data_IF_588423110680
#
_entry.id   IF_588423110680
#
_cell.length_a   1.000
_cell.length_b   1.000
_cell.length_c   1.000
_cell.angle_alpha   90.00
_cell.angle_beta   90.00
_cell.angle_gamma   90.00
#
_symmetry.space_group_name_H-M   'P 1'
#
loop_
_entity.id
_entity.type
_entity.pdbx_description
1 polymer ?
#
# COMPACT_ATOMS: atom_id res chain seq x y z
N UNK A 1 17.14 -12.67 24.20
CA UNK A 1 17.64 -13.55 23.02
C UNK A 1 16.83 -13.04 22.13
N UNK A 2 17.04 -13.60 20.86
CA UNK A 2 16.30 -13.17 19.30
C UNK A 2 15.10 -13.45 19.32
N UNK A 3 14.75 -14.29 20.15
CA UNK A 3 13.09 -14.44 20.42
C UNK A 3 12.42 -13.06 21.31
N UNK A 4 13.38 -12.41 21.84
CA UNK A 4 12.40 -11.58 22.33
C UNK A 4 12.59 -9.97 21.56
N UNK A 5 13.00 -9.95 21.09
CA UNK A 5 13.88 -9.20 19.77
C UNK A 5 12.51 -9.03 18.67
N UNK A 6 12.05 -10.03 18.45
CA UNK A 6 11.02 -10.73 17.56
C UNK A 6 9.88 -10.08 17.97
N UNK A 7 9.12 -10.66 19.81
CA UNK A 7 7.96 -10.26 19.95
C UNK A 7 7.93 -8.83 20.24
N UNK A 8 8.82 -8.07 20.56
CA UNK A 8 9.16 -6.69 20.70
C UNK A 8 8.80 -5.93 19.26
N UNK A 9 8.87 -6.58 18.49
CA UNK A 9 8.84 -5.94 17.23
C UNK A 9 7.75 -6.13 16.73
N UNK A 10 7.03 -7.28 17.17
CA UNK A 10 5.35 -7.51 16.39
C UNK A 10 4.57 -7.20 17.19
N UNK A 11 4.93 -6.61 18.50
CA UNK A 11 3.65 -5.96 19.67
C UNK A 11 4.28 -4.51 18.90
N UNK A 12 5.27 -4.12 18.72
CA UNK A 12 5.51 -2.31 17.89
C UNK A 12 4.71 -2.24 16.76
N UNK A 13 4.57 -3.35 15.89
CA UNK A 13 3.97 -2.99 14.62
C UNK A 13 2.43 -3.23 14.89
N UNK A 14 1.83 -4.12 15.07
CA UNK A 14 1.07 -4.70 15.63
C UNK A 14 0.05 -3.32 16.70
N UNK A 15 1.05 -2.45 17.41
CA UNK A 15 0.72 -1.44 17.97
C UNK A 15 0.74 -0.48 17.06
N UNK A 16 1.29 0.36 16.28
CA UNK A 16 1.25 0.79 15.28
C UNK A 16 -0.51 1.37 14.86
N UNK A 17 -0.15 -0.33 13.60
CA UNK A 17 -1.61 -0.59 13.16
C UNK A 17 -2.58 -0.34 13.37
N UNK A 18 -2.84 -0.92 15.08
CA UNK A 18 -4.02 -0.54 16.17
C UNK A 18 -4.48 1.26 16.55
N UNK A 19 -3.24 1.83 16.92
CA UNK A 19 -3.21 3.09 16.86
C UNK A 19 -3.83 3.89 15.58
N UNK A 20 -3.50 3.45 14.08
CA UNK A 20 -3.78 4.64 13.49
C UNK A 20 -5.13 4.09 12.82
N UNK A 21 -5.24 2.87 13.28
CA UNK A 21 -6.85 2.33 12.48
C UNK A 21 -7.52 3.15 13.90
N UNK A 22 -7.24 3.62 14.86
CA UNK A 22 -8.29 3.89 15.73
C UNK A 22 -8.62 5.25 15.37
N UNK A 23 -6.77 5.94 14.94
CA UNK A 23 -6.92 7.51 14.98
C UNK A 23 -7.76 7.66 13.30
N UNK A 24 -7.88 6.73 12.58
CA UNK A 24 -8.61 7.00 11.31
C UNK A 24 -9.85 7.21 11.02
N UNK A 25 -10.50 5.92 12.58
CA UNK A 25 -11.99 5.94 12.71
C UNK A 25 -12.16 7.24 14.02
N UNK A 26 -11.10 7.53 14.85
CA UNK A 26 -11.59 8.89 15.25
C UNK A 26 -11.62 10.03 14.66
N UNK A 27 -10.89 10.24 12.78
CA UNK A 27 -10.99 11.63 11.62
C UNK A 27 -12.72 11.37 11.38
N UNK A 28 -13.18 9.88 11.25
CA UNK A 28 -14.04 9.72 10.50
C UNK A 28 -15.49 10.42 11.42
N UNK A 29 -15.21 9.91 12.54
CA UNK A 29 -16.06 10.40 13.87
C UNK A 29 -16.29 12.00 13.91
N UNK A 30 -15.06 12.88 13.82
CA UNK A 30 -15.14 14.02 13.87
C UNK A 30 -15.50 14.97 12.86
N UNK A 31 -16.08 14.38 11.63
CA UNK A 31 -16.38 13.99 10.21
C UNK A 31 -15.13 14.78 9.46
N UNK A 32 -14.31 15.04 9.90
CA UNK A 32 -13.11 15.29 8.60
C UNK A 32 -13.51 14.44 7.04
N UNK A 33 -13.82 13.43 7.18
CA UNK A 33 -13.89 12.76 6.26
C UNK A 33 -15.55 13.07 5.34
N UNK A 34 -16.34 13.90 6.20
CA UNK A 34 -17.64 14.53 5.51
C UNK A 34 -17.37 16.09 4.87
N UNK A 35 -16.38 16.73 5.58
CA UNK A 35 -15.24 17.74 4.89
C UNK A 35 -14.54 17.64 3.56
N UNK A 36 -14.24 16.40 3.62
CA UNK A 36 -13.08 15.85 2.12
C UNK A 36 -14.19 15.65 1.31
N UNK A 37 -15.18 14.84 1.56
CA UNK A 37 -16.16 14.56 0.33
C UNK A 37 -16.85 15.87 -0.20
N UNK A 38 -17.07 16.76 0.90
CA UNK A 38 -18.17 18.17 0.40
C UNK A 38 -17.13 18.76 -0.66
N UNK A 39 -15.26 18.59 -0.58
CA UNK A 39 -14.57 18.97 -1.88
C UNK A 39 -14.66 18.31 -2.71
N UNK A 40 -14.36 17.07 -2.92
CA UNK A 40 -14.55 15.74 -4.02
C UNK A 40 -15.65 16.33 -4.85
N UNK A 41 -17.07 16.66 -3.98
CA UNK A 41 -17.70 17.13 -5.07
C UNK A 41 -18.40 18.43 -5.57
N UNK A 42 -16.93 19.20 -5.17
CA UNK A 42 -16.43 20.83 -5.27
C UNK A 42 -16.14 20.54 -6.67
N UNK A 43 -15.18 19.83 -6.87
CA UNK A 43 -14.15 19.39 -7.60
C UNK A 43 -14.30 18.54 -8.77
N UNK A 44 -15.54 18.18 -9.02
CA UNK A 44 -16.33 16.93 -9.65
C UNK A 44 -15.52 15.48 -9.76
N UNK A 45 -14.97 15.58 -8.34
CA UNK A 45 -14.30 13.75 -8.20
C UNK A 45 -15.07 13.08 -7.51
N UNK A 46 -15.36 11.52 -8.05
CA UNK A 46 -16.06 10.59 -7.37
C UNK A 46 -16.13 11.01 -5.81
N UNK A 47 -17.35 10.50 -5.33
CA UNK A 47 -17.38 11.13 -4.05
C UNK A 47 -16.70 9.59 -3.34
N UNK A 48 -16.43 10.06 -1.63
CA UNK A 48 -15.60 9.37 -0.95
C UNK A 48 -13.81 9.05 -1.70
N UNK A 49 -13.31 9.65 -2.73
CA UNK A 49 -12.16 9.37 -3.58
C UNK A 49 -10.92 9.88 -2.10
N UNK A 50 -11.34 11.04 -2.13
CA UNK A 50 -10.16 11.88 -1.37
C UNK A 50 -9.88 11.33 0.09
N UNK A 51 -11.17 10.75 0.62
CA UNK A 51 -11.64 9.92 2.45
C UNK A 51 -10.66 8.88 1.76
N UNK A 52 -10.81 7.95 0.81
CA UNK A 52 -10.02 6.70 1.03
C UNK A 52 -8.69 7.06 0.62
N UNK A 53 -8.09 7.77 0.27
CA UNK A 53 -6.80 8.38 0.31
C UNK A 53 -6.25 8.75 1.01
N UNK A 54 -6.85 9.09 1.75
CA UNK A 54 -6.41 9.56 3.30
C UNK A 54 -6.15 9.06 4.01
N UNK A 55 -7.11 7.80 4.31
CA UNK A 55 -7.44 6.59 4.80
C UNK A 55 -6.23 5.97 4.61
N UNK A 56 -5.75 5.22 3.60
CA UNK A 56 -4.84 4.95 2.93
C UNK A 56 -3.36 5.35 3.06
N UNK A 57 -3.50 6.75 3.39
CA UNK A 57 -2.08 7.65 3.31
C UNK A 57 -1.82 7.42 5.39
N UNK A 58 -3.04 6.93 5.81
CA UNK A 58 -2.52 6.82 7.32
C UNK A 58 -2.39 5.37 7.39
N UNK A 59 -2.94 5.03 7.37
CA UNK A 59 -2.74 3.10 7.45
C UNK A 59 -3.54 2.72 5.72
N UNK A 60 -2.88 1.73 5.29
CA UNK A 60 -2.18 1.20 4.06
C UNK A 60 -3.55 0.27 3.67
N UNK A 61 -4.01 -0.55 4.94
CA UNK A 61 -5.21 -1.82 4.58
C UNK A 61 -6.58 -1.11 4.54
N UNK A 62 -6.96 -0.51 5.47
CA UNK A 62 -8.46 0.85 5.68
C UNK A 62 -8.14 0.87 4.19
N UNK A 63 -7.46 1.94 3.78
CA UNK A 63 -7.48 2.76 2.51
C UNK A 63 -7.50 1.63 1.47
N UNK A 64 -7.03 1.29 1.11
CA UNK A 64 -7.14 -0.03 -0.09
C UNK A 64 -8.28 -0.60 0.55
N UNK A 65 -9.13 -1.56 1.27
CA UNK A 65 -10.69 -1.30 1.58
C UNK A 65 -11.35 -0.55 0.71
N UNK A 66 -10.97 0.93 1.37
CA UNK A 66 -12.18 1.99 0.88
C UNK A 66 -11.84 2.24 -0.62
N UNK A 67 -10.53 2.22 -1.27
CA UNK A 67 -10.76 2.03 -2.78
C UNK A 67 -11.54 1.43 -3.33
N UNK A 68 -11.26 0.32 -2.52
CA UNK A 68 -12.02 -1.23 -3.50
C UNK A 68 -13.41 -0.99 -3.18
N UNK A 69 -13.99 0.10 -2.48
CA UNK A 69 -15.47 0.08 -2.07
C UNK A 69 -16.06 0.59 -3.28
N UNK A 70 -14.84 1.47 -4.13
CA UNK A 70 -15.33 3.16 -4.36
C UNK A 70 -15.85 2.85 -5.86
N UNK A 71 -16.31 1.89 -6.52
CA UNK A 71 -16.86 1.52 -7.95
C UNK A 71 -16.41 2.03 -8.89
N UNK A 72 -14.56 2.43 -8.48
CA UNK A 72 -13.94 2.74 -10.09
C UNK A 72 -14.02 1.81 -10.95
N UNK A 73 -13.65 2.29 -12.16
CA UNK A 73 -13.09 1.38 -13.16
C UNK A 73 -11.80 0.97 -12.46
N UNK A 74 -11.66 -0.67 -12.87
CA UNK A 74 -10.73 -1.41 -12.45
C UNK A 74 -9.28 -0.99 -12.43
N UNK A 75 -8.82 -0.26 -13.34
CA UNK A 75 -7.38 0.49 -13.98
C UNK A 75 -7.26 0.90 -12.93
N UNK A 76 -8.30 1.69 -12.76
CA UNK A 76 -8.04 3.41 -11.68
C UNK A 76 -7.46 2.66 -10.11
N UNK A 77 -8.99 1.15 -9.80
CA UNK A 77 -8.78 1.43 -8.46
C UNK A 77 -7.28 -0.09 -7.98
N UNK A 78 -6.75 -0.45 -8.85
CA UNK A 78 -5.65 -1.30 -8.63
C UNK A 78 -4.45 -0.11 -8.80
N UNK A 79 -4.22 0.84 -9.67
CA UNK A 79 -3.56 1.90 -10.13
C UNK A 79 -3.37 2.93 -8.22
N UNK A 80 -4.56 3.26 -7.62
CA UNK A 80 -4.73 3.75 -6.20
C UNK A 80 -4.42 2.83 -5.22
N UNK A 81 -4.67 1.51 -5.65
CA UNK A 81 -3.95 0.70 -4.65
C UNK A 81 -2.57 0.13 -4.40
N UNK A 82 -1.75 0.14 -5.96
CA UNK A 82 -0.26 -0.06 -6.25
C UNK A 82 -0.12 1.32 -5.46
N UNK A 83 -0.26 2.61 -5.20
CA UNK A 83 0.45 4.02 -4.97
C UNK A 83 0.25 3.81 -3.25
N UNK A 84 -0.90 2.94 -2.75
CA UNK A 84 -0.95 3.49 -1.41
C UNK A 84 -0.41 2.08 -0.95
N UNK A 85 -0.01 0.92 -1.45
CA UNK A 85 0.73 -0.56 -1.10
C UNK A 85 2.60 0.01 -0.78
N UNK A 86 2.90 0.94 -2.08
CA UNK A 86 4.21 0.86 -2.52
C UNK A 86 4.76 2.45 -1.54
N UNK A 87 3.46 3.43 -1.25
CA UNK A 87 4.05 4.71 -0.43
C UNK A 87 3.63 4.02 0.85
N UNK A 88 3.07 3.04 1.54
CA UNK A 88 2.82 2.39 2.82
C UNK A 88 2.65 3.14 3.47
N UNK A 89 1.93 4.39 3.52
CA UNK A 89 1.05 5.33 4.67
C UNK A 89 1.98 5.87 5.68
N UNK A 90 1.68 6.99 6.80
CA UNK A 90 2.03 6.90 7.65
C UNK A 90 2.06 6.04 8.65
N UNK A 91 1.52 4.89 9.14
CA UNK A 91 2.01 3.48 9.85
C UNK A 91 3.43 2.84 9.67
N UNK A 92 3.29 2.71 8.70
CA UNK A 92 4.62 2.13 7.88
C UNK A 92 5.65 3.18 8.17
N UNK A 93 5.63 4.15 7.59
CA UNK A 93 6.48 5.15 7.82
C UNK A 93 7.19 5.26 9.34
N UNK A 94 6.76 5.36 10.24
CA UNK A 94 6.50 5.21 11.79
C UNK A 94 7.22 4.22 11.92
N UNK A 95 7.18 3.06 11.41
CA UNK A 95 7.62 1.66 12.06
C UNK A 95 9.32 1.59 11.57
N UNK A 96 8.97 2.21 10.30
CA UNK A 96 10.32 2.31 9.32
C UNK A 96 11.26 2.87 10.02
N UNK A 97 10.85 4.21 10.81
CA UNK A 97 11.83 5.18 11.20
C UNK A 97 12.17 4.69 12.46
N UNK A 98 12.00 3.78 13.26
CA UNK A 98 12.62 3.27 14.87
C UNK A 98 13.65 2.58 14.14
N UNK A 99 14.01 2.29 12.81
CA UNK A 99 14.83 1.43 12.85
C UNK A 99 16.16 1.98 11.55
N UNK A 100 15.69 2.76 10.75
CA UNK A 100 16.44 3.65 10.28
C UNK A 100 16.80 4.83 10.87
N UNK A 101 18.39 5.38 10.66
CA UNK A 101 19.15 6.37 10.99
C UNK A 101 19.41 7.49 9.88
N UNK A 102 18.14 7.77 9.45
CA UNK A 102 18.48 8.57 8.38
C UNK A 102 17.30 9.89 7.97
N UNK A 103 17.14 10.68 6.39
CA UNK A 103 17.51 12.23 6.37
C UNK A 103 15.56 11.61 6.37
N UNK A 104 14.84 12.12 6.87
CA UNK A 104 13.00 11.42 7.26
C UNK A 104 12.48 12.26 6.04
N UNK A 105 13.15 13.44 5.51
CA UNK A 105 12.16 13.96 4.43
C UNK A 105 12.68 13.28 2.93
N UNK A 106 13.92 13.13 2.98
CA UNK A 106 14.27 12.36 1.58
C UNK A 106 13.78 11.50 1.57
N UNK A 107 13.11 10.57 2.44
CA UNK A 107 12.58 9.00 2.52
C UNK A 107 11.44 8.88 2.02
N UNK A 108 10.46 10.14 2.79
CA UNK A 108 9.22 10.43 2.63
C UNK A 108 8.92 11.16 0.92
N UNK A 109 9.92 11.33 0.43
CA UNK A 109 9.49 12.30 -0.89
C UNK A 109 9.98 10.77 -1.77
N UNK A 110 11.21 10.01 -1.51
CA UNK A 110 11.48 8.62 -2.56
C UNK A 110 10.26 7.68 -2.36
N UNK A 111 9.40 7.88 -1.46
CA UNK A 111 8.35 6.82 -1.20
C UNK A 111 7.23 7.62 -2.11
N UNK A 112 7.29 8.51 -2.14
CA UNK A 112 5.70 9.19 -2.35
C UNK A 112 6.17 9.18 -4.03
N UNK A 113 7.00 9.31 -4.30
CA UNK A 113 7.27 9.23 -6.15
C UNK A 113 7.88 7.46 -6.80
N UNK A 114 8.07 6.96 -5.56
CA UNK A 114 7.81 5.30 -6.16
C UNK A 114 6.35 4.78 -6.00
N UNK A 115 5.46 5.16 -5.24
CA UNK A 115 4.29 5.52 -5.28
C UNK A 115 3.25 5.61 -6.46
N UNK A 116 3.78 6.97 -7.06
CA UNK A 116 3.86 7.39 -8.20
C UNK A 116 3.93 6.38 -9.05
N UNK A 117 5.05 5.89 -9.60
CA UNK A 117 6.06 4.66 -10.53
C UNK A 117 4.99 4.00 -10.41
N UNK A 118 5.27 3.36 -9.56
CA UNK A 118 4.13 1.96 -9.13
C UNK A 118 2.31 2.03 -9.33
N UNK A 119 2.13 3.11 -9.21
CA UNK A 119 0.51 3.66 -10.08
C UNK A 119 0.57 3.14 -10.98
N UNK A 120 1.33 4.18 -11.94
CA UNK A 120 1.11 4.41 -13.51
C UNK A 120 1.87 3.03 -14.13
N UNK A 121 2.62 2.52 -13.44
CA UNK A 121 3.05 0.61 -14.00
C UNK A 121 1.84 -0.11 -13.85
N UNK A 122 0.95 -0.01 -12.81
CA UNK A 122 -0.07 -0.95 -12.54
C UNK A 122 -1.33 -0.25 -13.28
N UNK A 123 -1.12 0.78 -13.61
CA UNK A 123 -2.65 1.32 -15.05
C UNK A 123 -2.53 0.76 -15.90
N UNK A 124 -0.96 0.59 -16.60
CA UNK A 124 -0.91 0.57 -17.72
C UNK A 124 -0.89 -1.56 -17.96
N UNK A 125 -0.30 -1.92 -16.92
CA UNK A 125 -0.57 -3.20 -16.78
C UNK A 125 -1.78 -4.05 -16.81
N UNK A 126 -2.82 -3.39 -15.75
CA UNK A 126 -3.66 -3.76 -15.52
C UNK A 126 -5.04 -4.14 -16.68
N UNK A 127 -4.84 -3.36 -18.18
CA UNK A 127 -5.43 -4.17 -19.03
C UNK A 127 -4.99 -5.50 -19.64
N UNK A 128 -3.56 -5.61 -18.93
CA UNK A 128 -2.57 -7.33 -19.76
C UNK A 128 -3.12 -8.12 -18.69
N UNK A 129 -3.39 -7.91 -17.13
CA UNK A 129 -3.69 -9.05 -16.33
C UNK A 129 -5.18 -9.88 -16.60
N UNK A 130 -4.98 -11.07 -16.69
CA UNK A 130 -6.21 -11.46 -17.10
C UNK A 130 -7.16 -11.98 -15.87
N UNK A 131 -7.17 -10.39 -14.82
CA UNK A 131 -7.64 -10.50 -13.80
C UNK A 131 -9.31 -10.40 -13.81
N UNK A 132 -9.74 -11.52 -13.29
CA UNK A 132 -11.43 -12.07 -13.56
C UNK A 132 -11.65 -11.10 -12.32
N UNK A 133 -12.88 -10.08 -12.50
CA UNK A 133 -13.51 -9.43 -11.52
C UNK A 133 -14.30 -11.12 -10.01
N UNK A 134 -12.83 -11.15 -9.24
CA UNK A 134 -13.43 -12.03 -8.42
C UNK A 134 -14.07 -11.30 -7.11
N UNK A 135 -15.34 -11.58 -6.31
CA UNK A 135 -15.37 -11.07 -5.17
C UNK A 135 -14.07 -11.88 -4.18
N UNK A 136 -14.17 -10.80 -3.66
CA UNK A 136 -12.44 -11.30 -2.56
C UNK A 136 -13.13 -11.72 -1.00
N UNK A 137 -14.49 -11.88 -1.20
CA UNK A 137 -14.77 -12.24 -0.12
C UNK A 137 -16.14 -13.56 -0.30
N UNK A 138 -15.96 -14.84 -0.91
CA UNK A 138 -16.57 -15.29 -1.11
C UNK A 138 -16.87 -16.33 0.08
N UNK A 139 -18.02 -16.63 0.80
CA UNK A 139 -18.00 -17.39 1.86
C UNK A 139 -18.34 -18.86 1.11
N UNK A 140 -17.26 -19.52 0.59
CA UNK A 140 -17.90 -20.76 0.08
C UNK A 140 -15.52 -21.39 0.00
N UNK A 141 -15.89 -22.06 0.71
CA UNK A 141 -14.55 -23.05 0.74
C UNK A 141 -14.41 -24.19 0.13
N UNK A 142 -13.27 -24.31 -0.48
CA UNK A 142 -12.76 -25.78 -1.56
C UNK A 142 -12.03 -24.98 -3.25
N UNK A 143 -12.96 -24.72 -3.87
CA UNK A 143 -12.50 -24.25 -5.14
C UNK A 143 -11.93 -22.82 -4.98
N UNK A 144 -11.89 -21.74 -4.21
CA UNK A 144 -10.90 -20.76 -3.74
C UNK A 144 -9.68 -20.90 -3.29
N UNK A 145 -9.25 -21.43 -2.46
CA UNK A 145 -7.70 -22.65 -2.71
C UNK A 145 -7.28 -22.82 -3.79
N UNK A 146 -7.50 -23.61 -4.68
CA UNK A 146 -6.93 -24.06 -6.00
C UNK A 146 -6.84 -22.72 -7.04
N UNK A 147 -8.13 -21.63 -7.18
CA UNK A 147 -8.05 -20.77 -7.87
C UNK A 147 -6.90 -19.24 -6.90
N UNK A 148 -6.92 -19.55 -5.71
CA UNK A 148 -6.15 -18.47 -5.07
C UNK A 148 -4.86 -19.27 -5.18
N UNK A 149 -3.98 -20.43 -5.41
CA UNK A 149 -2.72 -20.51 -5.70
C UNK A 149 -2.67 -20.63 -7.54
N UNK A 150 -3.23 -20.93 -8.16
CA UNK A 150 -3.21 -20.11 -9.61
C UNK A 150 -2.94 -18.74 -9.66
N UNK A 151 -3.61 -17.84 -9.43
CA UNK A 151 -3.72 -16.57 -8.86
C UNK A 151 -2.47 -16.01 -8.28
N UNK A 152 -2.60 -16.61 -6.98
CA UNK A 152 -1.27 -16.65 -6.65
C UNK A 152 0.27 -16.75 -6.93
N UNK A 153 -0.08 -17.52 -7.89
CA UNK A 153 1.58 -17.79 -8.68
C UNK A 153 1.96 -16.79 -9.73
N UNK A 154 1.15 -16.19 -10.02
CA UNK A 154 1.58 -14.91 -10.91
C UNK A 154 1.58 -13.56 -9.86
N UNK A 155 0.76 -13.64 -9.08
CA UNK A 155 0.98 -12.18 -8.17
C UNK A 155 2.67 -12.87 -7.47
N UNK A 156 2.71 -14.17 -6.86
CA UNK A 156 3.84 -14.58 -6.34
C UNK A 156 5.42 -14.23 -7.06
N UNK A 157 5.57 -14.79 -8.64
CA UNK A 157 6.36 -14.72 -9.46
C UNK A 157 6.65 -13.03 -9.37
N UNK A 158 5.01 -11.96 -9.73
CA UNK A 158 5.20 -10.67 -9.97
C UNK A 158 6.30 -10.20 -8.89
N UNK A 159 6.15 -10.31 -7.44
CA UNK A 159 6.42 -9.81 -6.45
C UNK A 159 8.03 -10.27 -5.91
N UNK A 160 8.29 -11.67 -6.68
CA UNK A 160 9.47 -12.17 -6.79
C UNK A 160 10.44 -11.13 -7.93
N UNK A 161 9.76 -10.89 -9.22
CA UNK A 161 10.37 -10.20 -10.28
C UNK A 161 10.77 -8.78 -9.60
N UNK A 162 9.76 -7.67 -9.08
CA UNK A 162 9.57 -7.12 -8.31
C UNK A 162 11.36 -6.36 -7.33
N UNK A 163 11.13 -7.62 -6.40
CA UNK A 163 11.97 -7.97 -5.41
C UNK A 163 13.34 -8.30 -5.90
N UNK A 164 13.39 -8.96 -7.24
CA UNK A 164 14.80 -9.53 -7.70
C UNK A 164 15.17 -8.19 -8.13
N UNK A 165 14.50 -7.33 -9.26
CA UNK A 165 14.64 -5.60 -9.36
C UNK A 165 15.38 -4.85 -8.55
N UNK A 166 14.24 -5.18 -7.37
CA UNK A 166 15.18 -4.29 -6.25
C UNK A 166 16.35 -4.28 -5.87
N UNK A 167 16.91 -5.54 -5.17
CA UNK A 167 18.07 -6.04 -5.09
C UNK A 167 18.67 -5.83 -5.97
N UNK A 168 19.36 -6.38 -7.43
CA UNK A 168 19.56 -5.23 -8.18
C UNK A 168 20.31 -4.24 -8.05
N UNK A 169 19.06 -3.09 -7.64
CA UNK A 169 19.31 -1.81 -7.73
C UNK A 169 20.06 -1.53 -6.45
N UNK A 170 19.91 -2.28 -5.52
CA UNK A 170 20.97 -2.15 -3.89
C UNK A 170 22.36 -2.05 -4.31
N UNK A 171 22.23 -3.59 -4.81
CA UNK A 171 23.57 -4.09 -5.23
C UNK A 171 24.31 -3.48 -5.98
N UNK A 172 23.59 -2.76 -7.07
CA UNK A 172 24.60 -1.81 -7.88
C UNK A 172 25.14 -0.66 -7.58
N UNK A 173 23.62 0.41 -6.58
CA UNK A 173 24.22 1.13 -6.09
C UNK A 173 25.27 1.02 -5.02
N UNK A 174 25.72 0.05 -3.87
CA UNK A 174 26.56 -0.34 -3.29
C UNK A 174 27.94 -0.52 -3.72
N UNK A 175 27.75 -1.53 -5.44
CA UNK A 175 29.22 -1.49 -6.03
C UNK A 175 29.70 -0.07 -6.77
N UNK A 176 28.64 0.80 -6.86
CA UNK A 176 29.13 1.81 -7.24
C UNK A 176 29.75 2.75 -6.57
N UNK A 177 29.18 2.93 -5.35
CA UNK A 177 29.52 3.61 -4.01
C UNK A 177 31.09 2.78 -3.46
N UNK A 178 31.22 1.73 -3.85
CA UNK A 178 32.00 0.83 -3.40
C UNK A 178 33.75 1.11 -4.54
N UNK A 179 33.45 1.75 -6.09
CA UNK A 179 34.30 2.10 -6.80
C UNK A 179 34.69 3.69 -6.56
N UNK A 180 33.82 4.33 -6.08
CA UNK A 180 34.12 5.92 -5.70
C UNK A 180 35.27 6.38 -4.11
N UNK A 181 35.63 4.81 -3.68
CA UNK A 181 36.46 4.72 -2.81
C UNK A 181 37.75 4.69 -3.19
#
# INVERSE_FOLDING_TARGET
GLGDVYKRQMLQIGGCICIFFVASELLKQIGVYAVLESICRAIGLPAGLISAMLQGMLELTGGCAAVAALKLPFKLSVALCAFLVSFGGLCVFLQTRLFLCGDVRRYFFVKFVHGILAAGIAFLCAPIAPLREQPVIAQQGGEYFINALAGGSVFFASCVAVFGIYLMAVVMSAWIAKRQK
#
